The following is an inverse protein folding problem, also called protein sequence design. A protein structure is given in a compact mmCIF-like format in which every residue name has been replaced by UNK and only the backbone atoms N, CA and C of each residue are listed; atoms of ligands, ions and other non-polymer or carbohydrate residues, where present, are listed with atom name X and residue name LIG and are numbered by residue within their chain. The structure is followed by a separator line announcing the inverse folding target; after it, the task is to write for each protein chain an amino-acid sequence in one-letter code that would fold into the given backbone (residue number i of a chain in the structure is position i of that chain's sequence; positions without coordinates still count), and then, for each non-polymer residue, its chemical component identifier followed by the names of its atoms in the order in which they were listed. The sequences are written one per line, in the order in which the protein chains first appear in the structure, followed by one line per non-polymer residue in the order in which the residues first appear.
data_IF_233352256619
#
_entry.id   IF_233352256619
#
_cell.length_a   1.000
_cell.length_b   1.000
_cell.length_c   1.000
_cell.angle_alpha   90.00
_cell.angle_beta   90.00
_cell.angle_gamma   90.00
#
_symmetry.space_group_name_H-M   'P 1'
#
loop_
_entity.id
_entity.type
_entity.pdbx_description
1 polymer ?
#
# COMPACT_ATOMS: atom_id res chain seq x y z
N UNK A 1 -56.61 -31.96 -28.52
CA UNK A 1 -56.04 -31.26 -27.16
C UNK A 1 -54.93 -32.13 -26.51
N UNK A 2 -53.23 -31.88 -26.94
CA UNK A 2 -52.49 -33.12 -26.40
C UNK A 2 -51.44 -32.17 -26.18
N UNK A 3 -51.22 -31.54 -25.08
CA UNK A 3 -50.41 -30.98 -24.17
C UNK A 3 -49.20 -31.07 -24.82
N UNK A 4 -47.87 -30.73 -24.93
CA UNK A 4 -46.37 -31.34 -24.64
C UNK A 4 -45.77 -29.85 -23.70
N UNK A 5 -44.98 -30.05 -22.98
CA UNK A 5 -45.21 -29.18 -21.82
C UNK A 5 -43.60 -28.50 -22.12
N UNK A 6 -42.96 -27.42 -21.96
CA UNK A 6 -41.78 -26.76 -22.26
C UNK A 6 -41.00 -27.08 -20.63
N UNK A 7 -39.98 -28.01 -20.97
CA UNK A 7 -39.18 -28.17 -19.86
C UNK A 7 -38.04 -28.64 -21.00
N UNK A 8 -37.26 -27.41 -20.60
CA UNK A 8 -36.06 -28.07 -19.41
C UNK A 8 -34.56 -27.60 -20.49
N UNK A 9 -33.81 -26.79 -20.50
CA UNK A 9 -32.53 -26.53 -20.82
C UNK A 9 -31.83 -26.89 -19.50
N UNK A 10 -30.93 -28.16 -20.08
CA UNK A 10 -29.57 -28.46 -19.36
C UNK A 10 -28.72 -27.19 -19.64
N UNK A 11 -28.22 -26.20 -18.98
CA UNK A 11 -26.99 -25.93 -17.62
C UNK A 11 -26.23 -27.10 -18.12
N UNK A 12 -25.63 -26.10 -18.35
CA UNK A 12 -23.66 -26.32 -17.75
C UNK A 12 -22.66 -27.05 -18.98
N UNK A 13 -22.21 -25.90 -19.88
CA UNK A 13 -20.91 -26.48 -20.45
C UNK A 13 -19.93 -25.43 -20.06
N UNK A 14 -19.24 -25.87 -18.93
CA UNK A 14 -18.16 -25.43 -18.56
C UNK A 14 -17.04 -24.36 -19.13
N UNK A 15 -17.34 -22.83 -18.24
CA UNK A 15 -16.83 -21.75 -17.83
C UNK A 15 -16.37 -22.16 -16.55
N UNK A 16 -15.32 -22.67 -16.67
CA UNK A 16 -14.26 -22.97 -15.45
C UNK A 16 -14.27 -22.07 -14.87
N UNK A 17 -15.01 -22.61 -13.41
CA UNK A 17 -14.49 -21.96 -11.90
C UNK A 17 -13.07 -22.45 -11.77
N UNK A 18 -12.12 -21.21 -11.96
CA UNK A 18 -11.07 -21.11 -11.59
C UNK A 18 -11.38 -20.92 -10.07
N UNK A 19 -11.24 -21.88 -9.08
CA UNK A 19 -10.98 -22.14 -7.81
C UNK A 19 -9.78 -21.11 -7.90
N UNK A 20 -10.03 -19.80 -7.33
CA UNK A 20 -8.91 -19.38 -6.28
C UNK A 20 -8.78 -20.26 -4.96
N UNK A 21 -8.15 -21.11 -4.68
CA UNK A 21 -8.00 -21.62 -3.74
C UNK A 21 -7.11 -21.30 -2.94
N UNK A 22 -6.92 -21.18 -1.26
CA UNK A 22 -6.07 -20.28 -0.90
C UNK A 22 -4.74 -20.42 -0.71
N UNK A 23 -4.17 -21.08 -1.31
CA UNK A 23 -2.65 -21.50 -1.61
C UNK A 23 -1.84 -20.89 -2.62
N UNK A 24 -1.42 -19.52 -2.42
CA UNK A 24 -1.01 -18.84 -3.54
C UNK A 24 0.66 -18.62 -2.41
N UNK A 25 0.88 -20.13 -1.40
CA UNK A 25 2.03 -20.21 -0.56
C UNK A 25 3.25 -20.28 -1.37
N UNK A 26 3.75 -20.63 -2.58
CA UNK A 26 4.83 -20.77 -3.04
C UNK A 26 5.46 -20.26 -4.76
N UNK A 27 5.88 -19.44 -4.98
CA UNK A 27 5.89 -19.04 -6.33
C UNK A 27 7.67 -18.36 -5.84
N UNK A 28 9.07 -19.46 -5.95
CA UNK A 28 9.77 -18.76 -6.70
C UNK A 28 10.64 -17.04 -6.13
N UNK A 29 11.01 -16.74 -5.32
CA UNK A 29 12.25 -15.67 -5.05
C UNK A 29 11.43 -14.28 -4.78
N UNK A 30 10.10 -14.29 -4.47
CA UNK A 30 9.59 -13.58 -3.70
C UNK A 30 10.18 -13.28 -2.25
N UNK A 31 11.24 -12.18 -2.28
CA UNK A 31 11.91 -12.13 -0.76
C UNK A 31 10.29 -10.74 -0.06
N UNK A 32 9.30 -11.63 0.88
CA UNK A 32 8.66 -10.20 1.04
C UNK A 32 8.88 -9.82 2.63
N UNK A 33 8.83 -8.84 3.12
CA UNK A 33 8.85 -8.22 4.70
C UNK A 33 7.42 -8.30 5.29
N UNK A 34 7.31 -9.11 6.13
CA UNK A 34 6.66 -8.89 7.30
C UNK A 34 6.63 -8.50 8.61
N UNK A 35 5.43 -7.08 9.25
CA UNK A 35 5.42 -6.78 10.42
C UNK A 35 5.28 -7.00 11.09
N UNK A 36 6.35 -7.25 12.27
CA UNK A 36 5.86 -8.59 13.47
C UNK A 36 4.70 -7.79 14.24
N UNK A 37 4.30 -6.72 14.20
CA UNK A 37 3.62 -6.31 15.13
C UNK A 37 1.78 -6.69 14.60
N UNK A 38 1.86 -5.82 13.54
CA UNK A 38 0.23 -5.84 12.98
C UNK A 38 0.46 -7.20 11.35
N UNK A 39 1.39 -8.19 11.23
CA UNK A 39 1.83 -8.94 10.26
C UNK A 39 1.34 -7.97 8.90
N UNK A 40 1.02 -7.41 8.69
CA UNK A 40 1.42 -6.95 7.27
C UNK A 40 2.70 -7.58 6.11
N UNK A 41 2.64 -7.58 4.63
CA UNK A 41 3.52 -8.07 4.45
C UNK A 41 3.59 -6.85 3.26
N UNK A 42 4.81 -6.93 2.71
CA UNK A 42 5.52 -5.56 1.98
C UNK A 42 6.49 -5.90 0.93
N UNK A 43 6.27 -5.75 -0.36
CA UNK A 43 6.92 -6.34 -0.72
C UNK A 43 8.74 -5.73 -1.12
N UNK A 44 9.25 -4.87 -0.49
CA UNK A 44 10.71 -4.15 0.08
C UNK A 44 10.48 -4.30 1.39
N UNK A 45 11.85 -3.99 1.51
CA UNK A 45 12.55 -3.80 3.06
C UNK A 45 12.07 -2.62 3.43
N UNK A 46 12.47 -1.60 2.86
CA UNK A 46 12.20 -0.55 3.00
C UNK A 46 10.77 0.06 2.86
N UNK A 47 10.13 -0.58 2.81
CA UNK A 47 8.62 0.10 3.09
C UNK A 47 7.98 -1.05 4.38
N UNK A 48 8.48 -2.34 4.84
CA UNK A 48 8.75 -2.92 6.26
C UNK A 48 9.45 -1.59 7.29
N UNK A 49 10.33 -1.16 6.92
CA UNK A 49 10.59 0.24 7.59
C UNK A 49 10.51 0.92 7.89
N UNK A 50 9.81 1.65 6.66
CA UNK A 50 9.13 3.03 6.92
C UNK A 50 7.61 2.36 7.60
N UNK A 51 7.08 1.63 7.77
CA UNK A 51 6.17 1.29 8.30
C UNK A 51 5.93 1.14 9.73
N UNK A 52 7.28 0.45 9.99
CA UNK A 52 7.32 0.24 11.20
C UNK A 52 7.26 1.42 12.30
N UNK A 53 7.79 2.30 11.69
CA UNK A 53 7.89 4.05 12.02
C UNK A 53 6.36 4.60 12.72
N UNK A 54 5.32 3.60 11.96
CA UNK A 54 3.78 4.06 12.09
C UNK A 54 3.55 2.95 13.81
N UNK A 55 4.37 2.04 14.19
CA UNK A 55 3.97 1.30 15.82
C UNK A 55 5.24 1.90 16.63
N UNK A 56 6.25 2.62 16.44
CA UNK A 56 7.17 3.46 17.22
C UNK A 56 6.80 4.70 17.41
N UNK A 57 6.45 5.14 16.54
CA UNK A 57 5.58 7.00 16.50
C UNK A 57 6.88 7.75 16.29
N UNK A 58 7.90 6.79 15.91
CA UNK A 58 8.90 7.76 15.21
C UNK A 58 8.89 8.68 13.86
N UNK A 59 9.53 10.32 14.44
CA UNK A 59 9.00 11.34 12.78
C UNK A 59 10.44 12.06 12.73
N UNK A 60 11.55 10.93 11.78
CA UNK A 60 12.78 11.67 11.85
C UNK A 60 12.89 12.69 10.77
N UNK A 61 11.87 13.25 10.36
CA UNK A 61 11.64 14.08 9.17
C UNK A 61 11.02 15.34 9.94
N UNK A 62 11.68 16.44 10.29
CA UNK A 62 11.16 17.33 10.52
C UNK A 62 10.98 18.42 9.75
N UNK A 63 9.86 19.42 9.34
CA UNK A 63 9.81 20.24 8.37
C UNK A 63 10.69 21.63 9.15
N UNK A 64 11.64 22.53 7.77
CA UNK A 64 12.31 23.21 8.49
C UNK A 64 11.87 24.80 8.76
N UNK A 65 10.56 24.90 8.93
CA UNK A 65 10.12 26.24 8.72
C UNK A 65 9.04 26.12 10.24
N UNK A 66 8.51 25.14 10.83
CA UNK A 66 7.54 24.95 11.46
C UNK A 66 8.21 23.35 12.32
N UNK A 67 7.50 22.98 13.50
CA UNK A 67 7.39 22.42 14.36
C UNK A 67 6.83 20.99 13.85
N UNK A 68 5.98 20.63 12.20
CA UNK A 68 5.56 19.99 12.13
C UNK A 68 6.52 18.45 11.81
N UNK A 69 6.74 17.32 12.16
CA UNK A 69 7.42 16.16 12.18
C UNK A 69 6.54 15.39 11.26
N UNK A 70 7.31 14.68 10.41
CA UNK A 70 6.49 12.98 9.58
C UNK A 70 7.31 12.10 9.99
N UNK A 71 6.66 10.75 9.65
CA UNK A 71 7.37 9.78 9.71
C UNK A 71 8.04 9.44 8.10
N UNK A 72 7.57 10.17 7.48
CA UNK A 72 7.87 9.76 5.89
C UNK A 72 8.60 11.16 5.24
N UNK A 73 9.75 11.17 4.34
CA UNK A 73 10.15 12.56 3.70
C UNK A 73 9.03 13.13 2.71
N UNK A 74 7.97 12.27 2.03
CA UNK A 74 7.57 12.31 1.27
C UNK A 74 6.04 13.43 1.53
N UNK A 75 5.78 12.67 3.22
CA UNK A 75 4.71 13.42 4.14
C UNK A 75 5.18 15.16 4.53
N UNK A 76 6.37 15.00 4.92
CA UNK A 76 7.01 16.43 4.93
C UNK A 76 7.17 17.35 3.85
N UNK A 77 7.85 16.76 2.47
CA UNK A 77 7.69 17.44 1.49
C UNK A 77 6.19 18.15 1.02
N UNK A 78 5.44 17.32 0.99
CA UNK A 78 4.03 17.55 0.88
C UNK A 78 3.77 18.38 1.28
N UNK A 79 3.92 18.43 2.96
CA UNK A 79 3.13 19.60 3.96
C UNK A 79 4.19 20.52 3.55
N UNK A 80 5.36 20.86 2.73
CA UNK A 80 6.16 22.04 3.26
C UNK A 80 5.70 22.76 1.62
N UNK A 81 5.34 21.68 0.61
CA UNK A 81 4.90 22.34 -0.46
C UNK A 81 3.07 22.85 -0.75
N UNK A 82 2.47 22.68 0.57
CA UNK A 82 1.16 22.73 0.83
C UNK A 82 1.10 23.90 1.46
N UNK A 83 1.54 24.05 2.74
CA UNK A 83 1.44 25.19 3.76
C UNK A 83 2.89 26.48 3.83
N UNK A 84 4.10 25.75 2.94
CA UNK A 84 5.32 26.68 2.67
C UNK A 84 5.69 27.13 1.13
N UNK A 85 4.57 27.21 0.26
CA UNK A 85 5.07 26.87 -1.03
C UNK A 85 4.92 28.63 -1.54
N UNK A 86 4.69 29.47 -0.41
CA UNK A 86 4.22 30.61 -1.08
C UNK A 86 4.95 31.34 -1.93
N UNK A 87 6.53 31.09 -2.04
CA UNK A 87 7.48 32.19 -2.49
C UNK A 87 8.75 31.19 -2.74
N UNK A 88 8.94 31.31 -3.85
CA UNK A 88 9.98 30.87 -5.04
C UNK A 88 11.49 31.68 -4.62
N UNK A 89 11.97 31.85 -3.56
CA UNK A 89 13.24 32.26 -2.65
C UNK A 89 13.70 30.97 -2.09
N UNK A 90 14.29 29.66 -2.80
CA UNK A 90 14.80 28.88 -2.43
C UNK A 90 15.99 29.58 -2.23
N UNK A 91 16.80 28.96 -1.08
CA UNK A 91 18.08 28.33 -0.92
C UNK A 91 18.06 26.63 -0.23
N UNK A 92 18.27 26.21 -0.77
CA UNK A 92 18.67 24.69 -0.17
C UNK A 92 20.50 25.34 0.47
N UNK A 93 20.07 25.46 1.53
CA UNK A 93 21.50 25.09 2.37
C UNK A 93 21.15 24.45 3.68
N UNK A 94 21.84 23.15 3.47
CA UNK A 94 21.95 22.51 4.85
C UNK A 94 22.19 23.32 5.72
N UNK A 95 22.08 23.77 7.09
CA UNK A 95 22.96 24.18 8.27
C UNK A 95 23.92 23.58 8.11
N UNK A 96 25.30 22.94 8.41
CA UNK A 96 26.38 22.30 9.26
C UNK A 96 26.45 22.37 10.17
#
# INVERSE_FOLDING_TARGET
MTGFSLEGLPSDESRSAQAMGPAALYSEGRRTHQCMVCFKIFPKKDNLVKHQRTHTGERPFSCPYCDFRGSQKSTVNRHIHSKHAARCHWPVTPPQ
#
